data_IF_698357424174
#
_entry.id   IF_698357424174
#
_cell.length_a   1.000
_cell.length_b   1.000
_cell.length_c   1.000
_cell.angle_alpha   90.00
_cell.angle_beta   90.00
_cell.angle_gamma   90.00
#
_symmetry.space_group_name_H-M   'P 1'
#
loop_
_entity.id
_entity.type
_entity.pdbx_description
1 polymer ?
#
# COMPACT_ATOMS: atom_id res chain seq x y z
N UNK A 1 24.72 10.13 -1.03
CA UNK A 1 24.44 8.86 -1.28
C UNK A 1 23.21 8.07 -0.24
N UNK A 2 24.14 7.47 0.93
CA UNK A 2 23.33 6.53 1.23
C UNK A 2 22.70 6.71 1.83
N UNK A 3 21.66 8.20 1.89
CA UNK A 3 20.32 8.30 2.84
C UNK A 3 19.44 8.16 1.94
N UNK A 4 19.51 8.51 0.53
CA UNK A 4 18.68 8.51 -0.53
C UNK A 4 18.43 6.59 -0.62
N UNK A 5 19.42 5.79 -0.40
CA UNK A 5 19.12 4.38 -0.40
C UNK A 5 18.34 4.00 0.30
N UNK A 6 18.61 4.41 1.81
CA UNK A 6 17.96 3.87 3.26
C UNK A 6 16.04 3.98 2.52
N UNK A 7 16.14 5.27 2.02
CA UNK A 7 14.46 5.75 1.89
C UNK A 7 14.35 4.79 0.33
N UNK A 8 15.07 4.81 -0.01
CA UNK A 8 14.52 3.81 -1.46
C UNK A 8 14.42 2.34 -0.58
N UNK A 9 15.47 1.57 -0.15
CA UNK A 9 15.19 0.16 0.38
C UNK A 9 13.68 0.13 1.46
N UNK A 10 13.74 1.24 2.39
CA UNK A 10 12.61 1.51 2.93
C UNK A 10 11.47 1.27 2.23
N UNK A 11 11.28 2.26 1.35
CA UNK A 11 10.26 2.08 0.17
C UNK A 11 9.48 0.61 0.05
N UNK A 12 10.72 0.18 -0.86
CA UNK A 12 10.60 -1.51 -1.58
C UNK A 12 9.89 -2.36 -0.39
N UNK A 13 10.52 -1.97 0.91
CA UNK A 13 10.20 -3.30 2.18
C UNK A 13 9.60 -3.28 2.89
N UNK A 14 8.63 -1.78 2.36
CA UNK A 14 7.48 -1.20 3.02
C UNK A 14 6.04 -1.74 2.73
N UNK A 15 6.69 -1.79 1.20
CA UNK A 15 5.55 -2.42 0.28
C UNK A 15 5.41 -3.85 0.13
N UNK A 16 6.55 -4.15 0.04
CA UNK A 16 6.42 -5.77 0.28
C UNK A 16 6.05 -6.34 1.69
N UNK A 17 6.08 -5.65 2.78
CA UNK A 17 5.77 -5.92 3.86
C UNK A 17 4.44 -5.98 3.99
N UNK A 18 3.33 -5.13 3.32
CA UNK A 18 2.18 -4.98 3.34
C UNK A 18 1.55 -6.14 2.28
N UNK A 19 2.06 -5.95 1.27
CA UNK A 19 1.65 -7.52 0.87
C UNK A 19 2.09 -9.32 1.04
N UNK A 20 2.95 -9.00 1.82
CA UNK A 20 3.21 -9.92 3.09
C UNK A 20 2.22 -10.32 4.05
N UNK A 21 1.63 -9.21 4.58
CA UNK A 21 0.50 -8.88 5.66
C UNK A 21 -0.64 -9.30 4.79
N UNK A 22 -1.02 -9.17 4.03
CA UNK A 22 -2.64 -9.10 3.28
C UNK A 22 -2.59 -11.38 2.54
N UNK A 23 -0.98 -11.41 2.13
CA UNK A 23 -0.88 -12.91 1.96
C UNK A 23 -1.06 -13.77 3.04
N UNK A 24 -0.35 -13.46 4.48
CA UNK A 24 -0.77 -13.95 5.44
C UNK A 24 -2.13 -14.30 6.04
N UNK A 25 -2.92 -12.89 6.14
CA UNK A 25 -4.07 -12.45 6.25
C UNK A 25 -5.02 -13.55 5.42
N UNK A 26 -4.93 -14.06 3.88
CA UNK A 26 -5.45 -14.63 2.92
C UNK A 26 -5.20 -16.15 3.75
N UNK A 27 -3.81 -16.78 3.80
CA UNK A 27 -3.61 -17.78 4.04
C UNK A 27 -4.38 -18.31 5.56
N UNK A 28 -4.45 -17.00 6.41
CA UNK A 28 -4.59 -17.51 8.07
C UNK A 28 -6.29 -17.88 7.96
N UNK A 29 -7.42 -17.35 7.10
CA UNK A 29 -8.70 -16.89 6.77
C UNK A 29 -8.98 -17.97 5.94
N UNK A 30 -8.35 -18.27 5.20
CA UNK A 30 -8.87 -19.52 3.88
C UNK A 30 -10.09 -18.91 3.07
N UNK A 31 -10.69 -18.02 3.27
CA UNK A 31 -11.73 -17.27 2.52
C UNK A 31 -11.59 -16.00 2.14
N UNK A 32 -10.16 -15.01 2.35
CA UNK A 32 -10.25 -13.91 1.81
C UNK A 32 -9.03 -13.85 0.96
N UNK A 33 -9.58 -12.75 -0.01
CA UNK A 33 -8.82 -12.69 -1.65
C UNK A 33 -7.94 -11.37 -1.66
N UNK A 34 -7.29 -10.73 -0.47
CA UNK A 34 -7.10 -9.59 -0.12
C UNK A 34 -5.44 -8.90 -0.61
N UNK A 35 -4.98 -9.94 -0.98
CA UNK A 35 -3.72 -10.43 -2.09
C UNK A 35 -4.13 -9.52 -3.17
N UNK A 36 -4.54 -10.23 -3.83
CA UNK A 36 -5.36 -10.40 -5.28
C UNK A 36 -6.34 -8.77 -5.16
N UNK A 37 -6.57 -8.38 -4.38
CA UNK A 37 -7.66 -7.10 -3.96
C UNK A 37 -6.80 -6.11 -3.92
N UNK A 38 -5.31 -6.31 -3.58
CA UNK A 38 -4.03 -5.08 -3.28
C UNK A 38 -3.52 -4.84 -4.24
N UNK A 39 -3.51 -6.10 -5.32
CA UNK A 39 -2.41 -5.78 -6.35
C UNK A 39 -3.62 -5.19 -7.79
N UNK A 40 -4.67 -5.72 -7.70
CA UNK A 40 -5.70 -5.67 -8.30
C UNK A 40 -5.95 -4.82 -9.56
N UNK A 41 -5.84 -4.60 -11.00
CA UNK A 41 -5.76 -3.52 -11.92
C UNK A 41 -6.59 -3.74 -12.91
N UNK A 42 -7.79 -4.82 -12.39
CA UNK A 42 -8.86 -5.47 -13.93
C UNK A 42 -9.48 -4.13 -15.07
N UNK A 43 -9.58 -3.14 -13.81
CA UNK A 43 -10.32 -1.99 -14.22
C UNK A 43 -9.73 -1.16 -15.31
N UNK A 44 -8.50 -1.17 -15.98
CA UNK A 44 -7.61 -0.71 -16.67
C UNK A 44 -6.97 -1.89 -17.56
N UNK A 45 -6.48 -3.22 -16.90
CA UNK A 45 -6.21 -4.36 -18.28
C UNK A 45 -6.81 -5.33 -18.22
N UNK A 46 -7.36 -6.18 -19.14
CA UNK A 46 -7.65 -7.37 -18.99
C UNK A 46 -7.35 -8.80 -18.33
N UNK A 47 -8.08 -9.01 -17.32
CA UNK A 47 -7.63 -10.29 -16.15
C UNK A 47 -6.82 -11.75 -16.62
N UNK A 48 -7.42 -11.62 -18.29
CA UNK A 48 -7.01 -13.04 -18.67
C UNK A 48 -5.78 -12.95 -19.53
N UNK A 49 -5.53 -11.89 -20.16
CA UNK A 49 -4.32 -11.59 -20.58
C UNK A 49 -2.81 -11.00 -19.74
N UNK A 50 -3.38 -10.04 -18.05
CA UNK A 50 -2.60 -9.60 -17.84
C UNK A 50 -1.35 -10.66 -16.97
N UNK A 51 -0.42 -10.80 -16.88
CA UNK A 51 0.48 -11.92 -15.60
C UNK A 51 0.37 -11.11 -14.16
N UNK A 52 0.28 -12.00 -13.40
CA UNK A 52 0.65 -11.73 -11.90
C UNK A 52 2.06 -10.78 -11.29
N UNK A 53 2.59 -11.18 -11.84
CA UNK A 53 3.90 -10.11 -11.57
C UNK A 53 4.12 -8.91 -12.28
N UNK A 54 3.29 -8.45 -13.40
CA UNK A 54 3.11 -7.23 -13.58
C UNK A 54 1.76 -6.25 -12.85
N UNK A 55 0.87 -7.06 -12.42
CA UNK A 55 -0.33 -6.72 -11.15
C UNK A 55 1.09 -6.13 -10.02
N UNK A 56 1.81 -7.29 -9.63
CA UNK A 56 2.85 -7.29 -8.09
C UNK A 56 3.70 -5.73 -8.49
N UNK A 57 4.40 -5.42 -9.94
CA UNK A 57 5.27 -4.37 -9.85
C UNK A 57 4.55 -3.22 -9.89
N UNK A 58 3.37 -3.35 -10.55
CA UNK A 58 2.74 -1.81 -10.62
C UNK A 58 2.41 -2.04 -9.19
N UNK A 59 2.24 -2.64 -7.88
CA UNK A 59 1.81 -1.91 -6.90
C UNK A 59 2.93 -1.95 -5.94
N UNK A 60 4.08 -2.35 -6.26
CA UNK A 60 5.43 -1.87 -5.81
C UNK A 60 5.70 -0.47 -5.98
N UNK A 61 5.55 -0.30 -7.39
CA UNK A 61 5.69 1.23 -7.62
C UNK A 61 4.27 2.28 -7.37
N UNK A 62 2.95 1.56 -7.16
CA UNK A 62 2.61 2.71 -6.35
C UNK A 62 3.04 2.95 -4.86
N UNK A 63 3.15 1.54 -4.57
CA UNK A 63 3.67 1.93 -3.03
C UNK A 63 4.95 3.27 -3.23
N UNK A 64 6.01 2.80 -3.84
CA UNK A 64 7.20 3.39 -3.91
C UNK A 64 6.52 4.94 -4.40
N UNK A 65 5.68 5.40 -5.03
CA UNK A 65 5.16 6.79 -5.42
C UNK A 65 4.70 7.55 -3.94
N UNK A 66 3.86 6.58 -3.25
CA UNK A 66 3.18 7.08 -2.01
C UNK A 66 4.35 7.25 -0.95
N UNK A 67 5.60 6.91 -0.92
CA UNK A 67 6.40 6.67 -0.09
C UNK A 67 7.16 8.41 -0.80
N UNK A 68 7.55 8.04 -1.64
CA UNK A 68 8.51 9.20 -2.08
C UNK A 68 7.61 11.14 -2.16
N UNK A 69 6.15 10.65 -2.38
CA UNK A 69 5.11 11.60 -2.22
C UNK A 69 5.06 12.16 -0.60
N UNK A 70 5.18 11.01 0.47
CA UNK A 70 5.27 11.39 1.88
C UNK A 70 6.90 12.24 2.02
N UNK A 71 7.86 11.78 1.37
CA UNK A 71 9.44 11.90 1.58
C UNK A 71 9.23 13.34 1.00
N UNK A 72 8.34 13.71 0.11
CA UNK A 72 8.82 15.24 -0.29
C UNK A 72 8.03 16.21 0.48
N UNK A 73 6.58 15.71 1.04
CA UNK A 73 5.88 16.63 1.69
C UNK A 73 6.51 16.47 3.42
N UNK A 74 7.10 15.53 3.67
CA UNK A 74 8.24 15.89 4.75
C UNK A 74 8.97 16.82 4.60
N UNK A 75 10.37 17.10 3.48
CA UNK A 75 10.94 17.52 3.48
C UNK A 75 10.73 19.15 3.07
N UNK A 76 9.66 19.91 2.25
CA UNK A 76 9.36 20.82 1.78
C UNK A 76 8.17 21.37 2.46
N UNK A 77 6.83 20.61 2.65
CA UNK A 77 5.41 20.61 3.59
C UNK A 77 5.31 20.25 4.91
N UNK A 78 6.63 20.59 5.81
CA UNK A 78 6.83 19.52 7.03
C UNK A 78 5.70 19.69 8.35
N UNK A 79 4.43 21.07 7.97
CA UNK A 79 3.39 21.46 8.52
C UNK A 79 2.18 20.27 8.47
N UNK A 80 1.97 20.11 6.94
CA UNK A 80 1.33 19.26 6.65
C UNK A 80 1.60 18.02 6.48
N UNK A 81 2.71 17.06 6.79
CA UNK A 81 3.38 15.82 7.04
C UNK A 81 2.30 15.18 7.73
N UNK A 82 2.08 15.43 8.95
CA UNK A 82 1.17 15.13 10.05
C UNK A 82 -0.46 14.68 9.19
N UNK A 83 -0.81 15.75 8.60
CA UNK A 83 -2.33 15.48 8.06
C UNK A 83 -2.02 14.70 6.79
N UNK A 84 -1.44 14.66 5.86
CA UNK A 84 -0.75 13.64 5.12
C UNK A 84 -1.82 12.23 5.78
N UNK A 85 -1.19 12.11 6.18
CA UNK A 85 -1.59 10.57 7.18
C UNK A 85 -2.92 9.84 6.89
N UNK A 86 -3.57 11.51 7.49
CA UNK A 86 -5.21 11.21 7.85
C UNK A 86 -5.43 11.07 6.60
N UNK A 87 -5.22 11.96 5.82
CA UNK A 87 -5.81 11.74 4.45
C UNK A 87 -5.41 10.23 3.77
N UNK A 88 -4.29 9.99 3.71
CA UNK A 88 -3.87 8.62 3.17
C UNK A 88 -5.02 7.34 3.83
N UNK A 89 -5.23 7.47 5.06
CA UNK A 89 -6.59 6.54 5.97
C UNK A 89 -7.65 6.41 4.89
N UNK A 90 -7.93 8.11 4.66
CA UNK A 90 -9.57 7.83 4.07
C UNK A 90 -9.19 7.40 2.91
N UNK A 91 -8.17 7.85 2.09
CA UNK A 91 -8.24 7.04 0.82
C UNK A 91 -7.96 5.48 1.04
N UNK A 92 -7.40 4.94 1.96
CA UNK A 92 -7.51 3.35 2.22
C UNK A 92 -9.11 2.83 2.25
N UNK A 93 -9.29 3.66 3.77
CA UNK A 93 -10.72 3.71 3.67
C UNK A 93 -12.24 3.71 2.52
N UNK A 94 -12.03 4.46 1.31
CA UNK A 94 -12.50 4.93 0.32
C UNK A 94 -11.77 3.31 -0.93
N UNK A 95 -10.73 3.19 -0.79
CA UNK A 95 -10.46 2.53 -1.64
C UNK A 95 -10.53 0.55 -1.95
N UNK A 96 -10.84 0.55 -0.70
CA UNK A 96 -11.35 -0.94 -0.80
C UNK A 96 -12.66 -1.25 -1.29
N UNK A 97 -13.56 -0.56 -1.12
CA UNK A 97 -15.41 -0.80 -1.71
C UNK A 97 -14.64 -0.14 -3.53
N UNK A 98 -14.23 0.78 -3.68
CA UNK A 98 -14.03 1.05 -4.67
C UNK A 98 -13.17 0.18 -5.89
N UNK A 99 -12.31 -0.34 -5.29
CA UNK A 99 -11.76 -1.89 -6.02
C UNK A 99 -12.67 -3.07 -6.28
N UNK A 100 -13.46 -3.40 -5.14
CA UNK A 100 -14.64 -4.13 -5.16
C UNK A 100 -15.53 -3.47 -6.32
N UNK A 101 -16.11 -2.65 -6.28
CA UNK A 101 -16.71 -2.28 -7.61
C UNK A 101 -16.28 -2.30 -8.90
N UNK A 102 -15.06 -2.27 -8.42
CA UNK A 102 -14.25 -1.78 -10.54
C UNK A 102 -14.00 -3.14 -10.72
N UNK A 103 -13.61 -3.83 -9.77
CA UNK A 103 -13.27 -5.26 -9.97
C UNK A 103 -14.02 -6.27 -11.43
N UNK A 104 -13.50 -6.98 -11.84
CA UNK A 104 -14.09 -7.55 -13.47
C UNK A 104 -14.15 -8.98 -12.93
N UNK A 105 -12.98 -9.80 -11.90
CA UNK A 105 -13.39 -11.00 -11.52
C UNK A 105 -14.63 -11.25 -10.44
N UNK A 106 -15.33 -12.37 -10.40
CA UNK A 106 -16.74 -12.46 -9.88
C UNK A 106 -16.53 -12.83 -8.72
N UNK A 107 -15.74 -13.78 -8.11
CA UNK A 107 -15.07 -13.82 -6.74
C UNK A 107 -14.43 -12.69 -5.64
N UNK A 108 -14.77 -11.22 -6.31
CA UNK A 108 -14.06 -10.15 -5.48
C UNK A 108 -15.88 -9.47 -5.02
N UNK A 109 -16.00 -9.53 -3.45
CA UNK A 109 -17.38 -9.00 -3.17
C UNK A 109 -17.03 -8.25 -1.93
N UNK A 110 -18.25 -7.48 -1.38
CA UNK A 110 -17.73 -7.27 -0.02
C UNK A 110 -17.64 -7.77 1.16
N UNK A 111 -16.94 -7.73 1.66
CA UNK A 111 -16.47 -8.08 3.09
C UNK A 111 -16.43 -7.11 4.17
N UNK A 112 -17.32 -6.98 5.12
CA UNK A 112 -16.76 -6.19 6.45
C UNK A 112 -15.26 -6.83 6.94
N UNK A 113 -15.49 -8.34 7.32
CA UNK A 113 -13.95 -8.72 7.30
C UNK A 113 -12.69 -8.32 6.74
N UNK A 114 -12.43 -8.66 5.74
CA UNK A 114 -11.49 -8.45 4.94
C UNK A 114 -11.58 -6.62 4.52
N UNK A 115 -12.32 -5.79 4.86
CA UNK A 115 -12.63 -4.36 4.84
C UNK A 115 -11.73 -4.09 6.01
N UNK A 116 -11.88 -4.77 7.46
CA UNK A 116 -11.47 -4.64 8.89
C UNK A 116 -9.84 -5.26 8.55
N UNK A 117 -9.57 -6.15 7.65
CA UNK A 117 -8.24 -6.78 8.00
C UNK A 117 -7.33 -5.58 6.68
N UNK A 118 -7.98 -5.32 5.43
CA UNK A 118 -7.25 -4.07 4.79
C UNK A 118 -6.56 -3.27 5.54
N UNK A 119 -8.14 -2.46 6.53
CA UNK A 119 -7.24 -1.23 6.98
C UNK A 119 -6.01 -1.17 8.06
N UNK A 120 -6.53 -2.20 8.81
CA UNK A 120 -5.41 -2.85 9.82
C UNK A 120 -4.08 -2.91 9.28
N UNK A 121 -3.86 -3.66 8.06
CA UNK A 121 -2.57 -3.77 6.92
C UNK A 121 -2.00 -2.57 6.97
N UNK A 122 -3.40 -1.54 6.17
CA UNK A 122 -2.91 -0.41 5.65
C UNK A 122 -2.86 0.92 6.79
N UNK A 123 -3.05 0.07 7.87
CA UNK A 123 -2.24 1.09 9.48
C UNK A 123 -1.06 0.69 9.72
N UNK A 124 -0.80 -0.34 10.00
CA UNK A 124 0.61 -0.93 9.68
C UNK A 124 1.54 -0.16 8.86
N UNK A 125 1.08 -0.24 7.65
CA UNK A 125 2.00 0.58 6.56
C UNK A 125 2.05 1.85 6.70
N UNK A 126 1.33 2.30 7.06
CA UNK A 126 1.33 3.86 7.58
C UNK A 126 1.65 4.00 8.61
N UNK A 127 2.46 3.35 9.33
CA UNK A 127 2.85 3.85 10.91
C UNK A 127 4.68 3.26 10.44
N UNK A 128 4.96 2.19 9.76
CA UNK A 128 6.09 2.37 8.92
C UNK A 128 6.78 2.85 8.50
N UNK A 129 5.89 3.63 7.61
CA UNK A 129 6.25 5.40 6.73
C UNK A 129 6.67 6.21 7.74
N UNK A 130 5.72 6.50 8.36
CA UNK A 130 5.55 7.74 9.64
C UNK A 130 6.43 7.34 10.47
N UNK A 131 7.29 6.14 10.58
CA UNK A 131 8.67 6.27 11.38
C UNK A 131 9.63 5.95 10.35
N UNK A 132 9.87 5.24 9.20
CA UNK A 132 11.22 5.68 8.53
C UNK A 132 11.67 6.92 8.03
N UNK A 133 10.66 7.73 7.62
CA UNK A 133 11.11 8.63 6.73
C UNK A 133 11.64 9.57 7.26
N UNK A 134 10.94 10.07 8.88
CA UNK A 134 12.06 11.22 10.15
C UNK A 134 13.14 10.28 10.14
N UNK A 135 13.38 9.03 10.77
CA UNK A 135 14.73 8.42 11.00
C UNK A 135 15.95 8.57 10.16
N UNK A 136 15.41 8.21 8.86
CA UNK A 136 16.53 8.46 7.80
C UNK A 136 16.96 9.42 7.41
N UNK A 137 15.87 10.38 7.65
CA UNK A 137 16.06 11.86 6.92
C UNK A 137 16.47 12.74 8.11
N UNK A 138 16.83 12.85 9.40
CA UNK A 138 17.03 13.11 10.63
C UNK A 138 18.91 12.55 10.84
N UNK A 139 19.21 10.96 10.50
CA UNK A 139 20.44 10.82 10.74
C UNK A 139 21.37 11.67 9.64
N UNK A 140 21.94 12.50 10.64
CA UNK A 140 23.60 13.06 9.78
C UNK A 140 24.56 11.60 10.06
N UNK A 141 24.85 11.05 9.22
CA UNK A 141 26.20 10.49 9.27
C UNK A 141 27.32 10.96 8.33
#
# INVERSE_FOLDING_TARGET
MIRYGYHFLSALLISILLLLIMFIMDVVTHTTHLTLLLINIDFIADPNQTPLILELLIHIVIGFLIYITFLFIYKFFKPFYKISYLLLIIIFLILYPSLIMLAQRPFFQFSWTEYGLWIIAHLIFTVCMAWSIPYFSKKKW
#
